data_IF_688598732639
#
_entry.id   IF_688598732639
#
_cell.length_a   1.000
_cell.length_b   1.000
_cell.length_c   1.000
_cell.angle_alpha   90.00
_cell.angle_beta   90.00
_cell.angle_gamma   90.00
#
_symmetry.space_group_name_H-M   'P 1'
#
loop_
_entity.id
_entity.type
_entity.pdbx_description
1 polymer ?
#
# COMPACT_ATOMS: atom_id res chain seq x y z
N UNK A 1 -8.11 -17.97 -12.09
CA UNK A 1 -8.42 -18.19 -10.60
C UNK A 1 -7.51 -17.67 -10.07
N UNK A 2 -5.86 -17.86 -10.41
CA UNK A 2 -5.07 -17.47 -9.22
C UNK A 2 -5.26 -15.67 -8.65
N UNK A 3 -5.63 -14.99 -10.12
CA UNK A 3 -5.67 -13.84 -9.64
C UNK A 3 -6.96 -13.19 -8.56
N UNK A 4 -8.48 -14.30 -9.35
CA UNK A 4 -8.84 -14.24 -7.98
C UNK A 4 -9.07 -14.45 -6.59
N UNK A 5 -7.90 -15.74 -6.45
CA UNK A 5 -8.07 -15.89 -5.10
C UNK A 5 -7.04 -14.95 -4.30
N UNK A 6 -6.45 -14.47 -4.62
CA UNK A 6 -5.05 -13.68 -4.27
C UNK A 6 -5.80 -12.55 -4.00
N UNK A 7 -6.61 -12.01 -4.88
CA UNK A 7 -7.55 -10.98 -4.39
C UNK A 7 -8.58 -10.99 -3.07
N UNK A 8 -9.59 -12.14 -3.13
CA UNK A 8 -9.89 -12.55 -2.20
C UNK A 8 -9.30 -12.45 -0.62
N UNK A 9 -7.97 -13.60 -0.91
CA UNK A 9 -7.16 -13.75 0.29
C UNK A 9 -6.72 -12.49 0.97
N UNK A 10 -6.38 -11.23 -0.23
CA UNK A 10 -6.06 -9.82 0.18
C UNK A 10 -6.81 -9.18 0.63
N UNK A 11 -8.38 -9.42 0.52
CA UNK A 11 -9.67 -8.57 1.15
C UNK A 11 -9.24 -9.20 2.61
N UNK A 12 -9.69 -10.49 2.78
CA UNK A 12 -9.84 -11.20 4.09
C UNK A 12 -8.89 -10.70 5.35
N UNK A 13 -7.63 -10.99 4.48
CA UNK A 13 -6.82 -10.39 5.31
C UNK A 13 -6.23 -9.08 5.67
N UNK A 14 -6.47 -7.85 4.98
CA UNK A 14 -6.18 -6.64 4.86
C UNK A 14 -7.51 -5.84 5.77
N UNK A 15 -8.43 -6.32 5.16
CA UNK A 15 -9.86 -5.85 6.51
C UNK A 15 -9.81 -6.65 7.39
N UNK A 16 -8.89 -7.93 8.12
CA UNK A 16 -9.40 -8.14 9.01
C UNK A 16 -10.72 -9.25 9.65
N UNK A 17 -10.97 -9.62 8.09
CA UNK A 17 -11.92 -10.82 8.63
C UNK A 17 -11.82 -11.93 9.41
N UNK A 18 -12.92 -11.74 10.60
CA UNK A 18 -12.65 -13.30 11.57
C UNK A 18 -12.73 -14.06 10.68
N UNK A 19 -11.69 -15.19 11.96
CA UNK A 19 -11.44 -16.72 11.86
C UNK A 19 -12.63 -17.66 10.49
N UNK A 20 -13.77 -17.46 11.36
CA UNK A 20 -15.06 -18.25 10.99
C UNK A 20 -15.61 -17.30 9.27
N UNK A 21 -15.49 -16.38 9.13
CA UNK A 21 -15.82 -15.79 8.04
C UNK A 21 -14.93 -16.17 6.98
N UNK A 22 -13.11 -15.96 7.60
CA UNK A 22 -12.39 -17.04 6.42
C UNK A 22 -12.78 -18.35 5.84
N UNK A 23 -12.77 -19.14 6.92
CA UNK A 23 -13.24 -20.41 6.69
C UNK A 23 -14.19 -20.70 5.97
N UNK A 24 -15.29 -19.84 6.17
CA UNK A 24 -16.80 -19.80 5.43
C UNK A 24 -16.62 -19.43 3.94
N UNK A 25 -15.82 -18.56 3.65
CA UNK A 25 -15.52 -18.13 2.56
C UNK A 25 -14.73 -19.22 1.72
N UNK A 26 -13.46 -19.64 2.35
CA UNK A 26 -13.03 -20.33 1.40
C UNK A 26 -13.04 -22.30 1.28
N UNK A 27 -14.12 -22.84 2.50
CA UNK A 27 -15.49 -23.80 1.90
C UNK A 27 -16.39 -23.36 0.67
N UNK A 28 -16.78 -22.32 0.65
CA UNK A 28 -17.49 -22.08 -0.36
C UNK A 28 -17.11 -22.03 -1.39
N UNK A 29 -15.81 -21.58 -1.72
CA UNK A 29 -14.38 -21.75 -3.02
C UNK A 29 -14.11 -23.09 -2.95
N UNK A 30 -14.46 -24.13 -2.29
CA UNK A 30 -14.32 -25.42 -2.15
C UNK A 30 -14.93 -26.73 -3.00
N UNK A 31 -15.87 -25.66 -2.08
CA UNK A 31 -17.84 -26.46 -2.93
C UNK A 31 -17.90 -26.31 -4.32
N UNK A 32 -17.89 -25.13 -4.57
CA UNK A 32 -18.03 -24.69 -6.03
C UNK A 32 -16.95 -25.09 -6.89
N UNK A 33 -15.34 -25.61 -6.58
CA UNK A 33 -14.27 -26.41 -7.28
C UNK A 33 -14.63 -27.58 -7.15
N UNK A 34 -15.11 -28.41 -6.61
CA UNK A 34 -15.73 -29.64 -6.65
C UNK A 34 -17.09 -30.19 -7.75
N UNK A 35 -17.38 -28.70 -7.59
CA UNK A 35 -19.14 -29.44 -8.65
C UNK A 35 -18.81 -29.95 -9.61
N UNK A 36 -19.20 -30.92 -10.11
CA UNK A 36 -19.36 -31.23 -11.55
C UNK A 36 -19.35 -30.27 -12.69
N UNK A 37 -18.45 -30.32 -13.87
CA UNK A 37 -18.51 -29.85 -14.82
C UNK A 37 -18.07 -28.68 -14.52
N UNK A 38 -17.62 -28.12 -13.40
CA UNK A 38 -17.35 -26.60 -13.16
C UNK A 38 -15.65 -26.12 -13.40
N UNK A 39 -15.36 -25.51 -14.40
CA UNK A 39 -14.46 -25.31 -14.71
C UNK A 39 -13.54 -24.62 -13.74
N UNK A 40 -12.60 -24.53 -13.59
CA UNK A 40 -11.84 -23.35 -12.40
C UNK A 40 -11.88 -21.65 -12.88
N UNK A 41 -12.49 -21.34 -13.97
CA UNK A 41 -12.30 -20.09 -14.41
C UNK A 41 -13.89 -19.09 -13.88
N UNK A 42 -15.25 -20.10 -13.78
CA UNK A 42 -16.24 -19.74 -13.43
C UNK A 42 -16.55 -19.94 -11.68
N UNK A 43 -15.72 -19.46 -10.87
CA UNK A 43 -15.53 -19.86 -9.11
C UNK A 43 -16.32 -18.44 -8.20
N UNK A 44 -17.65 -18.14 -8.20
CA UNK A 44 -18.42 -16.99 -8.04
C UNK A 44 -17.65 -16.57 -6.64
N UNK A 45 -18.28 -17.51 -5.69
CA UNK A 45 -17.34 -17.19 -4.65
C UNK A 45 -16.17 -16.77 -4.61
N UNK A 46 -15.12 -16.51 -5.46
CA UNK A 46 -13.82 -15.70 -5.44
C UNK A 46 -13.97 -14.49 -5.99
N UNK A 47 -15.26 -14.13 -6.27
CA UNK A 47 -15.32 -12.37 -6.69
C UNK A 47 -15.84 -11.83 -5.38
N UNK A 48 -15.25 -10.24 -5.46
CA UNK A 48 -15.84 -9.40 -4.52
C UNK A 48 -17.23 -8.81 -4.32
N UNK A 49 -18.02 -8.82 -3.68
CA UNK A 49 -19.12 -8.04 -3.76
C UNK A 49 -19.03 -6.80 -3.57
N UNK A 50 -19.99 -5.92 -4.19
CA UNK A 50 -19.37 -4.57 -4.20
C UNK A 50 -18.93 -3.46 -2.93
N UNK A 51 -19.75 -4.69 -1.74
CA UNK A 51 -19.98 -3.48 -0.76
C UNK A 51 -18.05 -4.07 -0.44
N UNK A 52 -17.50 -5.53 -0.52
CA UNK A 52 -16.57 -6.04 -0.14
C UNK A 52 -15.35 -4.91 -0.76
N UNK A 53 -15.44 -4.47 -2.14
CA UNK A 53 -14.37 -3.93 -2.94
C UNK A 53 -14.43 -2.31 -2.10
N UNK A 54 -15.59 -1.51 -1.47
CA UNK A 54 -15.75 -0.25 -1.28
C UNK A 54 -14.98 -0.73 0.19
N UNK A 55 -14.92 -1.54 1.16
CA UNK A 55 -14.46 -1.79 2.41
C UNK A 55 -13.11 -2.10 2.07
N UNK A 56 -12.92 -2.71 1.24
CA UNK A 56 -11.27 -3.05 0.63
C UNK A 56 -10.78 -1.80 0.24
N UNK A 57 -11.56 -0.91 -0.82
CA UNK A 57 -10.78 -0.06 -0.96
C UNK A 57 -10.74 1.56 -0.01
N UNK A 58 -11.60 1.44 0.99
CA UNK A 58 -11.56 2.28 2.06
C UNK A 58 -10.51 2.40 3.22
N UNK A 59 -10.18 0.62 3.18
CA UNK A 59 -9.16 0.28 4.46
C UNK A 59 -7.91 0.69 3.54
N UNK A 60 -7.69 0.18 2.06
CA UNK A 60 -6.51 0.75 1.75
C UNK A 60 -5.82 2.38 1.14
N UNK A 61 -7.47 3.03 1.18
CA UNK A 61 -7.30 4.86 1.22
C UNK A 61 -7.03 4.92 2.66
N UNK A 62 -6.99 4.11 3.30
CA UNK A 62 -7.01 4.73 5.05
C UNK A 62 -5.72 4.77 5.83
N UNK A 63 -5.36 4.89 6.77
CA UNK A 63 -4.29 5.12 7.67
C UNK A 63 -3.52 3.63 7.90
N UNK A 64 -2.94 3.37 6.78
CA UNK A 64 -2.34 2.27 6.95
C UNK A 64 -1.16 1.63 7.60
N UNK A 65 -0.92 3.04 8.03
CA UNK A 65 0.40 2.32 9.33
C UNK A 65 -0.20 2.13 10.93
N UNK A 66 -1.25 2.83 11.09
CA UNK A 66 -2.20 2.36 12.00
C UNK A 66 -2.41 1.14 11.94
N UNK A 67 -2.65 0.16 11.05
CA UNK A 67 -2.39 -0.71 10.98
C UNK A 67 -1.20 -2.00 11.66
N UNK A 68 -1.76 -3.51 12.52
CA UNK A 68 -0.74 -4.19 12.67
C UNK A 68 -0.14 -4.68 11.66
N UNK A 69 1.17 -4.49 12.29
CA UNK A 69 3.11 -4.76 11.38
C UNK A 69 2.09 -5.49 10.56
N UNK A 70 2.18 -6.75 10.36
CA UNK A 70 1.94 -7.51 9.96
C UNK A 70 1.07 -7.26 8.18
N UNK A 71 -0.17 -6.76 8.45
CA UNK A 71 -1.30 -5.92 7.49
C UNK A 71 0.04 -4.81 6.87
N UNK A 72 0.57 -4.12 7.46
CA UNK A 72 1.11 -2.61 6.81
C UNK A 72 1.99 -3.61 6.15
N UNK A 73 2.88 -4.33 6.65
CA UNK A 73 3.81 -5.00 5.94
C UNK A 73 3.48 -5.73 4.04
N UNK A 74 2.54 -6.33 4.24
CA UNK A 74 1.79 -7.06 3.31
C UNK A 74 1.68 -5.69 2.64
N UNK A 75 0.44 -4.93 2.55
CA UNK A 75 -0.01 -3.80 2.07
C UNK A 75 1.55 -2.71 1.28
N UNK A 76 1.96 -2.76 1.77
CA UNK A 76 3.45 -2.13 1.29
C UNK A 76 4.26 -3.06 0.58
N UNK A 77 4.62 -4.39 0.82
CA UNK A 77 4.99 -5.06 0.20
C UNK A 77 4.52 -5.43 -1.46
N UNK A 78 3.17 -5.71 -0.93
CA UNK A 78 2.48 -6.02 -2.46
C UNK A 78 2.29 -5.02 -3.41
N UNK A 79 2.24 -3.67 -3.04
CA UNK A 79 2.12 -2.39 -3.59
C UNK A 79 3.58 -2.23 -4.32
N UNK A 80 4.91 -2.59 -3.53
CA UNK A 80 6.33 -2.45 -4.51
C UNK A 80 5.99 -3.59 -5.59
N UNK A 81 5.34 -4.75 -5.35
CA UNK A 81 5.04 -5.84 -6.64
C UNK A 81 4.38 -5.44 -7.59
N UNK A 82 3.27 -4.32 -7.54
CA UNK A 82 2.73 -3.79 -8.93
C UNK A 82 3.11 -2.81 -9.32
N UNK A 83 4.09 -2.13 -8.65
CA UNK A 83 4.68 -1.16 -9.16
C UNK A 83 6.16 -1.20 -10.54
N UNK A 84 6.32 -2.51 -9.50
CA UNK A 84 7.30 -2.92 -10.62
C UNK A 84 7.48 -3.88 -11.79
N UNK A 85 8.10 -3.63 -12.63
CA UNK A 85 7.84 -4.02 -13.90
C UNK A 85 8.42 -5.07 -14.05
N UNK A 86 9.07 -5.78 -13.06
CA UNK A 86 9.54 -7.59 -13.15
C UNK A 86 9.69 -7.81 -11.77
N UNK A 87 10.00 -8.80 -11.63
CA UNK A 87 9.73 -9.66 -10.93
C UNK A 87 10.68 -9.11 -9.47
N UNK A 88 10.30 -8.08 -7.95
CA UNK A 88 10.97 -8.02 -7.27
C UNK A 88 11.48 -9.18 -6.43
N UNK A 89 12.61 -9.74 -6.43
CA UNK A 89 13.09 -10.55 -5.47
C UNK A 89 12.45 -10.07 -3.74
N UNK A 90 11.90 -10.48 -3.02
CA UNK A 90 12.21 -9.86 -1.64
C UNK A 90 13.03 -10.91 -1.20
N UNK A 91 14.45 -10.18 -1.56
CA UNK A 91 15.59 -11.30 -0.96
C UNK A 91 15.50 -11.29 1.08
N UNK A 92 14.29 -11.94 1.66
CA UNK A 92 13.49 -12.01 3.15
C UNK A 92 14.40 -10.88 3.72
N UNK A 93 14.97 -9.87 3.31
CA UNK A 93 15.52 -8.73 4.04
C UNK A 93 14.77 -8.37 5.08
N UNK A 94 14.68 -7.87 6.03
CA UNK A 94 14.00 -6.98 7.08
C UNK A 94 13.80 -5.76 6.33
N UNK A 95 12.67 -5.57 5.77
CA UNK A 95 12.09 -3.41 5.41
C UNK A 95 11.52 -3.11 6.91
N UNK A 96 11.67 -1.94 6.82
CA UNK A 96 11.17 -1.05 7.88
C UNK A 96 10.24 0.24 7.17
N UNK A 97 9.27 0.20 7.76
CA UNK A 97 8.63 1.52 6.70
C UNK A 97 8.28 2.89 7.09
N UNK A 98 9.05 3.37 6.79
CA UNK A 98 9.01 4.86 7.18
C UNK A 98 8.46 6.21 6.97
N UNK A 99 8.06 6.76 7.64
CA UNK A 99 7.08 8.39 7.10
C UNK A 99 8.19 9.07 6.17
N UNK A 100 7.85 9.85 5.09
CA UNK A 100 8.51 10.71 4.22
C UNK A 100 8.24 12.15 5.20
N UNK A 101 7.00 12.31 5.32
CA UNK A 101 6.94 13.53 6.77
C UNK A 101 6.50 12.49 7.50
N UNK A 102 7.60 13.46 8.37
CA UNK A 102 7.82 12.56 9.92
C UNK A 102 6.86 12.62 10.93
N UNK A 103 6.02 12.13 11.76
CA UNK A 103 4.86 11.90 12.63
C UNK A 103 5.38 13.12 13.51
N UNK A 104 6.63 12.67 13.86
CA UNK A 104 6.71 14.00 15.06
C UNK A 104 7.84 15.38 14.35
N UNK A 105 7.33 16.08 13.61
CA UNK A 105 8.14 17.51 13.12
C UNK A 105 8.55 17.93 13.79
N UNK A 106 10.87 18.49 13.65
CA UNK A 106 11.09 18.88 14.76
C UNK A 106 10.32 20.68 14.23
N UNK A 107 10.79 21.57 15.97
CA UNK A 107 9.72 22.77 15.97
C UNK A 107 10.67 23.38 15.00
N UNK A 108 11.80 23.72 14.81
CA UNK A 108 12.41 24.79 13.35
C UNK A 108 12.81 23.71 12.11
N UNK A 109 11.97 22.92 11.65
CA UNK A 109 11.96 21.97 10.48
C UNK A 109 10.81 22.85 9.54
N UNK A 110 11.43 22.84 8.00
CA UNK A 110 10.74 23.28 6.82
C UNK A 110 8.95 22.51 7.32
N UNK A 111 8.97 21.51 7.82
CA UNK A 111 7.62 21.04 7.46
C UNK A 111 6.64 21.32 8.13
N UNK A 112 6.90 22.18 9.23
CA UNK A 112 6.17 23.04 9.93
C UNK A 112 5.56 24.53 8.93
N UNK A 113 6.54 25.12 8.24
CA UNK A 113 6.31 25.86 6.84
C UNK A 113 5.34 25.27 6.14
N UNK A 114 5.24 24.04 5.89
CA UNK A 114 4.57 23.93 4.74
C UNK A 114 3.26 22.90 5.13
N UNK A 115 3.28 22.07 5.99
CA UNK A 115 2.18 21.60 6.62
C UNK A 115 1.26 22.37 7.81
N UNK A 116 -0.03 22.23 7.40
CA UNK A 116 -0.36 22.34 8.59
C UNK A 116 -0.74 21.44 9.61
N UNK A 117 -1.08 21.34 11.01
CA UNK A 117 -1.73 20.34 11.83
C UNK A 117 -2.49 19.62 11.20
N UNK A 118 -3.66 20.02 11.17
CA UNK A 118 -5.32 19.06 9.91
C UNK A 118 -4.14 18.91 8.61
N UNK A 119 -3.31 19.28 7.52
CA UNK A 119 -3.11 17.69 7.09
C UNK A 119 -2.22 17.22 7.28
N UNK A 120 -1.12 17.26 8.26
CA UNK A 120 -0.75 16.56 8.89
C UNK A 120 -1.28 15.15 9.93
N UNK A 121 -2.49 15.45 9.96
CA UNK A 121 -3.20 14.66 11.00
C UNK A 121 -3.87 13.45 9.34
N UNK A 122 -4.35 14.07 8.72
CA UNK A 122 -5.12 13.19 7.89
C UNK A 122 -3.70 12.78 7.01
N UNK A 123 -2.52 13.07 6.33
CA UNK A 123 -2.09 12.87 5.58
C UNK A 123 -0.63 11.73 6.23
N UNK A 124 -0.40 11.80 7.48
CA UNK A 124 1.00 11.12 8.01
C UNK A 124 0.55 9.77 7.76
N UNK A 125 0.04 8.68 8.29
CA UNK A 125 -0.31 7.55 8.04
C UNK A 125 -1.27 7.03 6.98
N UNK A 126 -1.20 7.28 5.87
CA UNK A 126 -1.38 7.14 4.74
C UNK A 126 -0.19 7.23 3.88
N UNK A 127 -0.89 5.43 2.85
CA UNK A 127 -0.03 5.08 2.35
C UNK A 127 1.18 5.82 1.23
N UNK A 128 0.62 6.89 0.92
CA UNK A 128 1.11 8.06 -0.13
C UNK A 128 2.69 8.31 0.80
N UNK A 129 2.38 8.65 2.23
CA UNK A 129 3.85 9.22 3.06
C UNK A 129 4.79 8.53 3.52
N UNK A 130 4.35 6.63 2.91
CA UNK A 130 4.59 6.04 3.59
C UNK A 130 5.78 5.49 2.54
N UNK A 131 6.96 5.02 3.01
CA UNK A 131 8.15 4.19 2.04
C UNK A 131 8.91 2.61 2.44
N UNK A 132 9.04 2.26 1.50
CA UNK A 132 9.73 1.14 2.16
C UNK A 132 11.66 1.52 2.27
N UNK A 133 12.17 0.73 3.40
CA UNK A 133 13.86 0.94 3.63
C UNK A 133 14.07 -0.13 4.22
N UNK A 134 15.72 -0.10 3.84
CA UNK A 134 16.08 -1.70 4.79
C UNK A 134 16.33 -1.10 6.05
N UNK A 135 16.62 -1.64 7.16
CA UNK A 135 16.52 -1.53 8.44
C UNK A 135 17.75 -0.46 8.82
N UNK A 136 18.99 -0.69 7.67
CA UNK A 136 20.33 0.52 8.26
C UNK A 136 19.83 1.60 7.82
N UNK A 137 18.46 1.65 6.48
CA UNK A 137 18.64 3.50 6.00
C UNK A 137 17.39 3.87 6.76
N UNK A 138 16.43 3.13 7.68
CA UNK A 138 15.32 3.50 8.61
C UNK A 138 16.08 4.33 9.80
N UNK A 139 17.18 3.64 10.54
CA UNK A 139 18.65 3.94 11.96
C UNK A 139 18.47 5.66 11.22
N UNK A 140 19.04 6.26 9.54
CA UNK A 140 19.73 7.22 9.34
C UNK A 140 18.11 8.38 9.16
N UNK A 141 17.56 8.07 8.98
CA UNK A 141 16.12 8.94 8.35
C UNK A 141 15.46 9.91 9.27
N UNK A 142 15.60 9.47 10.75
CA UNK A 142 15.39 10.27 11.72
C UNK A 142 14.20 11.56 10.84
N UNK A 143 13.81 12.68 11.78
CA UNK A 143 13.06 13.60 11.51
C UNK A 143 13.63 14.96 10.58
N UNK A 144 14.74 14.35 9.64
CA UNK A 144 15.37 15.62 8.62
C UNK A 144 14.23 16.20 7.87
N UNK A 145 14.67 17.51 7.02
CA UNK A 145 13.85 17.74 6.28
C UNK A 145 13.59 17.36 4.93
N UNK A 146 12.55 17.42 3.93
CA UNK A 146 12.42 16.43 2.31
C UNK A 146 14.02 16.21 1.66
N UNK A 147 14.72 17.21 1.42
CA UNK A 147 15.83 17.10 0.53
C UNK A 147 17.16 16.23 1.73
N UNK A 148 17.29 16.10 2.80
CA UNK A 148 17.93 15.86 3.92
C UNK A 148 17.85 14.24 3.50
N UNK A 149 16.18 13.80 3.82
CA UNK A 149 15.99 12.69 3.96
C UNK A 149 15.97 12.74 2.70
N UNK A 150 16.05 12.38 1.22
CA UNK A 150 16.22 11.79 -0.14
C UNK A 150 17.65 11.81 0.03
N UNK A 151 18.39 12.29 0.47
CA UNK A 151 20.19 12.14 0.43
C UNK A 151 20.40 10.90 1.16
N UNK A 152 20.04 10.89 2.16
CA UNK A 152 19.96 9.62 3.38
C UNK A 152 19.29 8.29 3.11
N UNK A 153 18.41 8.86 2.07
CA UNK A 153 17.18 7.15 1.82
C UNK A 153 18.33 6.62 0.98
N UNK A 154 18.11 7.36 -0.38
CA UNK A 154 18.85 7.16 -1.63
C UNK A 154 19.94 7.35 -2.01
N UNK A 155 20.91 7.57 -1.22
CA UNK A 155 22.28 7.75 -1.61
C UNK A 155 23.25 6.88 -0.18
N UNK A 156 23.23 5.80 -0.59
CA UNK A 156 24.34 5.12 0.53
C UNK A 156 25.56 4.90 -0.53
N UNK A 157 26.54 4.57 0.11
CA UNK A 157 27.98 4.04 -0.26
C UNK A 157 27.86 2.27 -1.05
N UNK A 158 26.90 1.93 -0.64
CA UNK A 158 26.12 0.38 -1.40
C UNK A 158 24.85 0.70 -2.25
N UNK A 159 24.65 2.02 -2.84
CA UNK A 159 23.68 1.75 -4.07
C UNK A 159 22.31 2.52 -3.73
N UNK A 160 21.68 2.35 -4.34
CA UNK A 160 20.42 2.87 -4.55
C UNK A 160 19.38 2.13 -4.09
N UNK A 161 17.85 2.56 -3.21
CA UNK A 161 17.16 1.44 -2.67
C UNK A 161 16.32 0.59 -3.75
N UNK A 162 16.30 -0.49 -3.76
CA UNK A 162 15.77 -1.48 -4.59
C UNK A 162 14.07 -1.31 -4.39
N UNK A 163 13.41 -0.14 -3.36
CA UNK A 163 12.31 -0.89 -3.44
C UNK A 163 11.39 0.40 -4.61
N UNK A 164 10.70 0.14 -5.40
CA UNK A 164 9.90 1.15 -6.39
C UNK A 164 9.77 2.31 -5.87
N UNK A 165 8.31 1.72 -4.91
CA UNK A 165 7.87 3.30 -3.98
C UNK A 165 8.81 3.94 -3.27
N UNK A 166 9.84 3.94 -2.87
CA UNK A 166 11.00 4.75 -2.74
C UNK A 166 11.25 5.40 -3.16
N UNK A 167 11.95 5.00 -4.91
CA UNK A 167 12.64 5.23 -6.00
C UNK A 167 11.66 6.37 -6.56
N UNK A 168 10.45 6.19 -6.69
CA UNK A 168 9.68 7.00 -6.78
C UNK A 168 9.47 8.74 -6.25
N UNK A 169 10.32 8.82 -4.74
CA UNK A 169 9.57 9.68 -3.89
C UNK A 169 11.37 10.49 -4.80
N UNK A 170 12.54 10.02 -4.81
CA UNK A 170 13.53 10.76 -5.00
C UNK A 170 13.24 11.81 -6.19
N UNK A 171 12.21 11.17 -7.55
CA UNK A 171 12.13 12.15 -8.12
C UNK A 171 10.92 13.17 -7.94
N UNK A 172 10.60 13.77 -6.72
CA UNK A 172 9.67 14.42 -6.53
C UNK A 172 10.56 15.91 -5.58
N UNK A 173 10.04 16.91 -5.92
CA UNK A 173 10.86 18.06 -5.94
C UNK A 173 10.28 18.59 -4.43
N UNK A 174 9.04 18.69 -4.36
CA UNK A 174 8.66 19.36 -3.16
C UNK A 174 7.51 18.42 -2.47
N UNK A 175 7.81 18.03 -1.27
CA UNK A 175 6.42 17.09 -0.53
C UNK A 175 5.90 17.72 0.39
N UNK A 176 4.67 18.37 -0.34
CA UNK A 176 3.05 19.34 0.35
C UNK A 176 2.50 18.25 0.16
N UNK A 177 1.39 19.27 1.21
CA UNK A 177 -0.22 18.24 0.96
C UNK A 177 -0.85 17.90 -0.88
N UNK A 178 -0.67 18.84 -1.66
CA UNK A 178 -1.27 18.63 -3.19
C UNK A 178 -0.38 17.24 -3.40
N UNK A 179 1.29 17.47 -3.23
CA UNK A 179 1.85 16.09 -3.97
C UNK A 179 1.49 15.19 -3.46
N UNK A 180 1.23 14.91 -1.73
CA UNK A 180 1.29 13.39 -0.99
C UNK A 180 -0.31 13.02 -1.43
N UNK A 181 -1.20 14.08 -1.89
CA UNK A 181 -2.61 13.82 -2.21
C UNK A 181 -2.62 13.15 -3.80
N UNK A 182 -2.15 13.88 -4.64
CA UNK A 182 -1.73 13.52 -6.13
C UNK A 182 -1.16 11.86 -6.32
N UNK A 183 0.02 11.76 -4.87
CA UNK A 183 0.78 10.30 -5.02
C UNK A 183 -0.69 9.28 -4.33
N UNK A 184 -1.57 9.75 -3.27
CA UNK A 184 -2.17 8.61 -2.91
C UNK A 184 -3.16 8.34 -4.22
N UNK A 185 -3.88 9.03 -4.79
CA UNK A 185 -5.06 8.63 -6.25
C UNK A 185 -3.75 7.93 -6.94
N UNK A 186 -2.61 8.36 -6.90
CA UNK A 186 -1.95 7.45 -8.31
C UNK A 186 -2.08 5.61 -7.56
N UNK A 187 -1.13 5.61 -6.40
CA UNK A 187 -1.12 4.63 -5.57
C UNK A 187 -2.60 3.66 -5.46
N UNK A 188 -3.52 4.29 -5.58
CA UNK A 188 -5.06 3.71 -5.21
C UNK A 188 -5.48 3.30 -6.23
N UNK A 189 -5.28 4.07 -7.56
CA UNK A 189 -5.42 3.46 -9.03
C UNK A 189 -4.73 2.32 -9.31
N UNK A 190 -3.24 1.99 -8.39
CA UNK A 190 -2.30 0.77 -9.25
C UNK A 190 -3.67 -0.43 -8.37
N UNK A 191 -3.77 -0.48 -6.99
CA UNK A 191 -4.57 -1.23 -5.89
C UNK A 191 -5.62 -1.40 -7.02
N UNK A 192 -6.52 -0.74 -7.01
CA UNK A 192 -8.01 -1.15 -8.14
C UNK A 192 -7.79 -1.70 -9.17
N UNK A 193 -6.65 -1.16 -9.81
CA UNK A 193 -6.52 -1.91 -11.21
C UNK A 193 -5.70 -3.29 -11.21
N UNK A 194 -5.19 -3.48 -10.26
CA UNK A 194 -4.04 -4.99 -10.01
C UNK A 194 -5.05 -5.97 -9.40
N UNK A 195 -6.03 -5.64 -8.20
CA UNK A 195 -6.96 -6.31 -7.99
C UNK A 195 -8.35 -6.06 -8.22
N UNK A 196 -8.73 -5.06 -9.33
CA UNK A 196 -9.70 -5.18 -10.07
C UNK A 196 -11.02 -5.19 -9.47
N UNK A 197 -10.82 -3.85 -8.31
CA UNK A 197 -11.77 -3.18 -7.42
C UNK A 197 -12.67 -2.24 -8.13
N UNK A 198 -12.45 -2.10 -8.97
CA UNK A 198 -14.06 -0.88 -9.45
C UNK A 198 -15.02 -0.90 -9.31
N UNK A 199 -15.88 0.12 -8.83
CA UNK A 199 -17.53 -0.14 -8.44
C UNK A 199 -17.87 -0.10 -10.24
N UNK A 200 -19.01 -0.71 -9.45
CA UNK A 200 -20.31 -0.44 -10.49
C UNK A 200 -20.77 0.83 -10.67
N UNK A 201 -21.12 1.52 -11.32
CA UNK A 201 -20.78 3.14 -11.84
C UNK A 201 -20.26 4.20 -12.11
N UNK A 202 -18.89 4.07 -10.95
CA UNK A 202 -17.93 4.95 -11.95
C UNK A 202 -17.02 4.82 -13.47
N UNK A 203 -17.59 5.69 -13.68
CA UNK A 203 -17.53 6.60 -15.18
C UNK A 203 -16.83 7.39 -15.03
N UNK A 204 -15.22 6.42 -15.60
CA UNK A 204 -13.78 7.11 -15.25
C UNK A 204 -14.26 8.17 -16.51
N UNK A 205 -13.87 9.35 -15.83
CA UNK A 205 -13.57 10.62 -17.11
C UNK A 205 -11.95 10.48 -17.39
N UNK A 206 -11.97 9.62 -19.18
CA UNK A 206 -11.14 9.31 -19.51
C UNK A 206 -10.04 10.98 -19.73
#
# INVERSE_FOLDING_TARGET
FLIKLERLASYLFVTSKGLNQRINRYKEVLEEMETEGNHYQNIESLELKEIEKEEFIKTLDGEIYTLPSYRRNYIIQRLNSFVSDGAVKFNGKIFTIEHVLPQNPRMDSQWLAVWSEADRKIWVNKIANLVALTRQHNSQAQNYDFEEKKQKYFQSSNGVTSYPITTQVNGIKHWNPRTVETRQNELMKVFIDKWRLKLNGEVIES
#
